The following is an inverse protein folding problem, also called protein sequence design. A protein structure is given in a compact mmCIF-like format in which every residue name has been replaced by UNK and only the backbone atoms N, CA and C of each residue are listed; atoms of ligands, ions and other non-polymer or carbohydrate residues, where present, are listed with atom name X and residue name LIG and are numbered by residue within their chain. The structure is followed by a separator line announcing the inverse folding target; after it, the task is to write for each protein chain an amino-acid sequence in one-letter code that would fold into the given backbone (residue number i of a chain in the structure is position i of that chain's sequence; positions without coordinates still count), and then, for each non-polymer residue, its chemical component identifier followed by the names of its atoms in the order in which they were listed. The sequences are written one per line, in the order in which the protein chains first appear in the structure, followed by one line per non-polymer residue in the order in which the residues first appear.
data_IF_155496969369
#
_entry.id   IF_155496969369
#
_cell.length_a   1.000
_cell.length_b   1.000
_cell.length_c   1.000
_cell.angle_alpha   90.00
_cell.angle_beta   90.00
_cell.angle_gamma   90.00
#
_symmetry.space_group_name_H-M   'P 1'
#
loop_
_entity.id
_entity.type
_entity.pdbx_description
1 polymer ?
#
# COMPACT_ATOMS: atom_id res chain seq x y z
N UNK A 1 -47.21 -1.02 -10.24
CA UNK A 1 -45.88 -1.99 -10.67
C UNK A 1 -45.01 -1.08 -11.18
N UNK A 2 -44.73 0.21 -11.46
CA UNK A 2 -44.00 0.92 -12.23
C UNK A 2 -43.20 1.65 -11.02
N UNK A 3 -43.69 1.79 -9.79
CA UNK A 3 -42.62 2.48 -8.47
C UNK A 3 -41.74 1.55 -8.15
N UNK A 4 -41.61 0.46 -8.47
CA UNK A 4 -40.27 -0.28 -7.84
C UNK A 4 -39.24 -0.79 -9.15
N UNK A 5 -38.93 -0.30 -10.15
CA UNK A 5 -38.19 -0.20 -11.15
C UNK A 5 -36.95 1.20 -11.08
N UNK A 6 -37.73 2.46 -10.46
CA UNK A 6 -36.72 3.02 -9.92
C UNK A 6 -36.20 3.28 -8.65
N UNK A 7 -36.84 2.74 -7.81
CA UNK A 7 -35.96 2.68 -6.20
C UNK A 7 -34.85 1.64 -6.63
N UNK A 8 -35.04 0.79 -7.48
CA UNK A 8 -33.92 -0.34 -7.38
C UNK A 8 -32.21 -0.25 -8.02
N UNK A 9 -32.75 0.86 -8.79
CA UNK A 9 -31.03 1.91 -9.39
C UNK A 9 -30.48 2.76 -8.47
N UNK A 10 -31.50 3.47 -7.40
CA UNK A 10 -31.00 4.24 -6.96
C UNK A 10 -29.75 3.56 -5.59
N UNK A 11 -30.66 2.42 -5.65
CA UNK A 11 -29.50 1.49 -4.06
C UNK A 11 -28.60 0.62 -4.53
N UNK A 12 -28.26 0.68 -5.56
CA UNK A 12 -27.45 -0.41 -6.21
C UNK A 12 -25.46 -0.54 -5.27
N UNK A 13 -25.78 -1.02 -4.47
CA UNK A 13 -24.26 -1.26 -4.14
C UNK A 13 -22.81 -1.46 -4.56
N UNK A 14 -22.51 -0.48 -5.51
CA UNK A 14 -21.08 -0.57 -6.28
C UNK A 14 -20.20 -1.01 -5.47
N UNK A 15 -19.46 -1.89 -6.25
CA UNK A 15 -18.11 -2.74 -5.72
C UNK A 15 -16.99 -1.82 -5.73
N UNK A 16 -16.01 -2.79 -5.55
CA UNK A 16 -14.62 -2.25 -4.97
C UNK A 16 -14.62 -1.56 -6.30
N UNK A 17 -15.06 -1.80 -7.60
CA UNK A 17 -14.58 -0.75 -9.18
C UNK A 17 -15.26 -0.13 -8.78
N UNK A 18 -15.99 0.50 -8.51
CA UNK A 18 -17.23 1.49 -8.45
C UNK A 18 -17.82 1.95 -9.74
N UNK A 19 -18.35 0.69 -10.31
CA UNK A 19 -18.98 0.90 -11.78
C UNK A 19 -20.27 -0.59 -11.71
N UNK A 20 -19.41 -2.08 -11.28
CA UNK A 20 -20.48 -2.99 -11.59
C UNK A 20 -21.28 -3.25 -10.04
N UNK A 21 -22.30 -3.34 -9.92
CA UNK A 21 -22.80 -4.29 -8.85
C UNK A 21 -22.06 -4.87 -7.94
N UNK A 22 -21.91 -4.69 -6.66
CA UNK A 22 -21.04 -5.86 -5.62
C UNK A 22 -21.38 -6.91 -5.36
N UNK A 23 -20.92 -7.99 -6.16
CA UNK A 23 -21.50 -9.16 -5.95
C UNK A 23 -20.03 -10.11 -5.74
N UNK A 24 -20.08 -11.71 -5.69
CA UNK A 24 -19.33 -12.54 -5.10
C UNK A 24 -18.66 -13.28 -6.32
N UNK A 25 -19.52 -12.91 -7.54
CA UNK A 25 -19.01 -13.66 -8.74
C UNK A 25 -17.98 -12.66 -9.37
N UNK A 26 -18.07 -11.53 -8.72
CA UNK A 26 -16.98 -10.44 -9.95
C UNK A 26 -16.24 -10.25 -8.90
N UNK A 27 -15.86 -10.78 -7.29
CA UNK A 27 -14.46 -10.96 -6.90
C UNK A 27 -14.43 -9.08 -6.23
N UNK A 28 -15.41 -8.09 -6.52
CA UNK A 28 -15.55 -6.88 -6.30
C UNK A 28 -16.23 -6.13 -4.90
N UNK A 29 -16.19 -7.27 -4.01
CA UNK A 29 -16.80 -7.27 -2.55
C UNK A 29 -16.22 -7.06 -1.30
N UNK A 30 -16.37 -6.92 -0.16
CA UNK A 30 -16.02 -6.93 1.01
C UNK A 30 -16.86 -7.42 1.80
N UNK A 31 -16.36 -8.85 2.30
CA UNK A 31 -17.07 -9.92 3.28
C UNK A 31 -16.92 -9.34 4.56
N UNK A 32 -18.19 -9.78 4.85
CA UNK A 32 -18.27 -9.25 6.75
C UNK A 32 -17.40 -10.28 7.41
N UNK A 33 -17.58 -11.02 7.26
CA UNK A 33 -16.44 -12.25 7.70
C UNK A 33 -15.25 -12.31 7.55
N UNK A 34 -14.62 -11.71 6.35
CA UNK A 34 -12.79 -11.38 6.08
C UNK A 34 -12.15 -10.80 7.43
N UNK A 35 -10.89 -11.27 7.03
CA UNK A 35 -10.03 -11.16 7.99
C UNK A 35 -9.92 -9.29 8.19
N UNK A 36 -10.32 -8.81 9.40
CA UNK A 36 -9.71 -7.42 9.45
C UNK A 36 -8.51 -6.35 8.43
N UNK A 37 -7.00 -7.43 8.30
CA UNK A 37 -6.68 -6.67 7.19
C UNK A 37 -7.14 -6.71 6.10
N UNK A 38 -7.51 -7.78 5.52
CA UNK A 38 -8.24 -7.57 4.22
C UNK A 38 -9.16 -6.63 3.69
N UNK A 39 -9.96 -6.93 4.94
CA UNK A 39 -11.08 -5.53 4.68
C UNK A 39 -10.63 -4.37 4.51
N UNK A 40 -10.15 -4.32 5.41
CA UNK A 40 -8.62 -2.58 5.45
C UNK A 40 -8.44 -2.16 4.01
N UNK A 41 -7.45 -3.45 3.32
CA UNK A 41 -6.79 -2.99 2.48
C UNK A 41 -8.02 -3.07 1.00
N UNK A 42 -8.98 -4.00 1.22
CA UNK A 42 -10.33 -3.29 -0.01
C UNK A 42 -10.99 -2.24 0.45
N UNK A 43 -10.73 -1.63 1.27
CA UNK A 43 -11.97 -0.20 1.65
C UNK A 43 -10.70 0.83 0.99
N UNK A 44 -9.37 0.21 1.85
CA UNK A 44 -8.38 1.73 0.99
C UNK A 44 -8.22 1.85 -0.58
N UNK A 45 -8.79 0.89 -1.31
CA UNK A 45 -8.36 0.51 -2.48
C UNK A 45 -9.53 1.14 -3.67
N UNK A 46 -10.73 1.46 -2.82
CA UNK A 46 -11.35 2.63 -3.67
C UNK A 46 -11.31 3.78 -4.20
N UNK A 47 -12.20 3.88 -4.84
CA UNK A 47 -11.81 5.37 -5.54
C UNK A 47 -12.34 6.57 -4.58
N UNK A 48 -12.19 7.53 -4.30
CA UNK A 48 -12.49 8.73 -3.87
C UNK A 48 -14.06 8.76 -4.00
N UNK A 49 -14.38 8.91 -4.90
CA UNK A 49 -16.04 9.25 -5.03
C UNK A 49 -16.96 7.77 -4.62
N UNK A 50 -15.99 6.87 -4.87
CA UNK A 50 -16.65 5.87 -3.74
C UNK A 50 -16.86 5.29 -2.93
N UNK A 51 -15.56 6.37 -2.04
CA UNK A 51 -15.69 6.34 -0.78
C UNK A 51 -16.44 7.26 -0.26
N UNK A 52 -17.40 8.12 -0.56
CA UNK A 52 -18.43 9.50 -0.47
C UNK A 52 -19.73 8.66 -0.44
N UNK A 53 -19.73 7.71 -1.40
CA UNK A 53 -20.80 7.00 -1.56
C UNK A 53 -21.21 5.87 -0.28
N UNK A 54 -20.09 5.12 0.01
CA UNK A 54 -19.75 4.22 1.00
C UNK A 54 -19.61 4.66 2.56
N UNK A 55 -19.55 6.41 2.68
CA UNK A 55 -20.39 7.01 3.57
C UNK A 55 -21.57 7.15 3.77
N UNK A 56 -22.04 7.53 2.68
CA UNK A 56 -23.31 7.94 2.72
C UNK A 56 -24.50 6.54 3.03
N UNK A 57 -23.72 5.52 2.70
CA UNK A 57 -25.00 4.06 3.34
C UNK A 57 -24.20 3.10 4.25
N UNK A 58 -23.39 3.08 4.27
CA UNK A 58 -22.40 2.36 5.76
C UNK A 58 -22.19 2.92 7.04
N UNK A 59 -21.89 4.30 6.78
CA UNK A 59 -21.60 4.91 7.87
C UNK A 59 -22.46 5.14 9.20
N UNK A 60 -22.60 5.29 9.95
CA UNK A 60 -23.25 6.15 11.28
C UNK A 60 -23.24 7.50 11.15
N UNK A 61 -22.29 8.13 10.50
CA UNK A 61 -22.03 9.44 11.59
C UNK A 61 -22.84 10.08 10.35
N UNK A 62 -23.34 11.17 11.47
CA UNK A 62 -24.46 11.77 10.78
C UNK A 62 -24.14 12.75 9.45
N UNK A 63 -24.78 12.84 8.89
CA UNK A 63 -24.49 13.27 7.63
C UNK A 63 -24.06 14.85 7.21
N UNK A 64 -24.02 15.25 8.05
CA UNK A 64 -23.34 16.64 8.37
C UNK A 64 -21.58 16.36 8.61
N UNK A 65 -21.45 15.36 9.47
CA UNK A 65 -19.74 15.25 9.57
C UNK A 65 -19.24 14.86 8.49
N UNK A 66 -20.04 13.69 7.49
CA UNK A 66 -19.84 13.64 6.22
C UNK A 66 -19.39 14.67 5.23
N UNK A 67 -20.18 15.57 5.25
CA UNK A 67 -20.21 16.86 4.20
C UNK A 67 -19.29 17.71 5.13
N UNK A 68 -18.97 17.67 6.22
CA UNK A 68 -17.82 18.40 6.52
C UNK A 68 -16.12 17.61 6.64
N UNK A 69 -16.28 16.56 6.45
CA UNK A 69 -14.75 15.46 5.89
C UNK A 69 -14.94 15.83 4.53
N UNK A 70 -16.65 16.24 3.70
CA UNK A 70 -15.95 16.51 2.26
C UNK A 70 -15.17 17.91 2.36
N UNK A 71 -15.92 18.91 2.91
CA UNK A 71 -15.42 20.20 2.76
C UNK A 71 -13.48 20.07 3.28
N UNK A 72 -13.62 19.03 3.96
CA UNK A 72 -11.53 19.59 4.70
C UNK A 72 -11.24 18.80 3.56
N UNK A 73 -11.94 17.81 3.08
CA UNK A 73 -11.02 17.40 1.91
C UNK A 73 -10.54 18.28 0.71
N UNK A 74 -11.72 19.03 0.29
CA UNK A 74 -11.25 19.62 -0.94
C UNK A 74 -10.83 21.38 -0.52
N UNK A 75 -10.20 21.34 0.74
CA UNK A 75 -9.31 22.14 1.58
C UNK A 75 -8.37 21.82 1.15
N UNK A 76 -7.52 20.38 1.22
CA UNK A 76 -6.24 19.76 1.21
C UNK A 76 -6.11 18.79 2.23
N UNK A 77 -7.05 18.63 2.89
CA UNK A 77 -7.08 17.58 3.31
C UNK A 77 -6.85 16.06 2.54
N UNK A 78 -5.84 15.07 2.92
CA UNK A 78 -5.52 13.96 2.25
C UNK A 78 -6.78 12.82 1.87
N UNK A 79 -7.49 12.60 0.73
CA UNK A 79 -8.76 11.41 0.80
C UNK A 79 -8.11 10.15 1.72
N UNK A 80 -7.20 9.22 1.58
CA UNK A 80 -6.71 8.45 2.33
C UNK A 80 -6.85 8.34 4.15
N UNK A 81 -6.80 9.59 4.48
CA UNK A 81 -7.08 9.54 5.86
C UNK A 81 -8.43 9.28 6.41
N UNK A 82 -9.56 9.90 5.55
CA UNK A 82 -10.96 10.01 5.18
C UNK A 82 -11.39 8.73 5.09
N UNK A 83 -10.16 7.96 4.12
CA UNK A 83 -10.61 6.52 4.13
C UNK A 83 -10.42 5.33 5.21
N UNK A 84 -9.63 6.24 6.16
CA UNK A 84 -8.98 5.27 6.98
C UNK A 84 -10.09 5.50 8.19
N UNK A 85 -10.73 6.53 8.19
CA UNK A 85 -11.80 6.17 9.31
C UNK A 85 -12.90 5.68 9.20
N UNK A 86 -13.36 5.44 7.45
CA UNK A 86 -14.12 4.63 6.96
C UNK A 86 -13.81 3.37 6.96
N UNK A 87 -12.58 2.83 7.29
CA UNK A 87 -12.55 1.51 7.67
C UNK A 87 -12.23 1.40 8.97
N UNK A 88 -11.69 1.84 9.78
CA UNK A 88 -12.03 1.80 10.79
C UNK A 88 -13.31 1.28 11.66
N UNK A 89 -14.27 2.15 11.08
CA UNK A 89 -15.72 2.67 11.25
C UNK A 89 -16.03 0.98 11.01
N UNK A 90 -16.02 0.67 9.67
CA UNK A 90 -16.74 -0.63 9.48
C UNK A 90 -16.37 -1.72 10.00
N UNK A 91 -14.89 -1.77 10.03
CA UNK A 91 -13.92 -3.19 10.77
C UNK A 91 -14.48 -3.40 12.19
N UNK A 92 -14.84 -2.20 12.90
CA UNK A 92 -15.36 -2.01 14.24
C UNK A 92 -16.49 -2.34 14.76
N UNK A 93 -17.60 -2.20 13.58
CA UNK A 93 -18.88 -2.77 13.52
C UNK A 93 -19.17 -4.03 13.15
N UNK A 94 -18.24 -5.21 12.07
CA UNK A 94 -18.65 -6.38 11.66
C UNK A 94 -17.57 -6.75 12.94
N UNK A 95 -16.08 -6.59 13.46
CA UNK A 95 -15.19 -7.20 14.06
C UNK A 95 -15.34 -6.71 15.49
N UNK A 96 -13.85 -5.76 16.14
CA UNK A 96 -13.53 -5.04 17.47
C UNK A 96 -13.20 -3.86 16.68
N UNK A 97 -13.58 -3.04 17.77
CA UNK A 97 -12.24 -1.54 17.84
C UNK A 97 -10.65 -2.35 17.66
N UNK A 98 -10.57 -3.02 18.40
CA UNK A 98 -9.02 -3.55 18.79
C UNK A 98 -8.38 -4.17 17.48
N UNK A 99 -9.17 -4.80 16.42
CA UNK A 99 -9.02 -5.58 15.31
C UNK A 99 -9.34 -4.61 14.48
N UNK A 100 -9.83 -3.21 14.26
CA UNK A 100 -9.86 -2.06 13.48
C UNK A 100 -8.38 -1.41 13.61
N UNK A 101 -7.82 -1.09 14.41
CA UNK A 101 -6.72 -0.56 15.21
C UNK A 101 -5.75 -1.11 14.58
N UNK A 102 -5.69 -2.95 14.81
CA UNK A 102 -4.69 -3.48 14.74
C UNK A 102 -4.37 -3.57 13.77
N UNK A 103 -5.68 -3.30 12.28
CA UNK A 103 -5.57 -3.70 10.51
C UNK A 103 -5.40 -2.21 10.47
N UNK A 104 -5.48 -1.23 10.89
CA UNK A 104 -4.93 0.49 10.48
C UNK A 104 -3.73 0.42 11.13
N UNK A 105 -2.77 0.01 12.18
CA UNK A 105 -1.42 -0.14 12.23
C UNK A 105 -0.57 -1.09 11.00
N UNK A 106 -1.41 -2.39 11.12
CA UNK A 106 -0.52 -3.14 9.93
C UNK A 106 -0.62 -2.46 8.61
N UNK A 107 -1.50 -1.67 8.27
CA UNK A 107 -1.67 -0.90 6.54
C UNK A 107 -0.48 0.58 6.70
N UNK A 108 -0.84 0.80 7.63
CA UNK A 108 0.38 2.12 8.23
C UNK A 108 1.85 1.24 8.15
N UNK A 109 1.67 0.22 8.77
CA UNK A 109 3.20 0.02 8.75
C UNK A 109 3.84 -0.39 7.48
N UNK A 110 3.07 -1.39 6.54
CA UNK A 110 3.09 -1.75 4.97
C UNK A 110 3.36 -0.60 3.91
N UNK A 111 2.78 0.43 4.61
CA UNK A 111 3.23 1.95 3.74
C UNK A 111 4.09 3.06 4.33
N UNK A 112 4.75 2.89 5.46
CA UNK A 112 5.28 3.72 6.39
C UNK A 112 7.35 3.34 5.57
N UNK A 113 6.95 1.61 5.83
CA UNK A 113 7.97 0.80 5.27
C UNK A 113 8.66 0.60 4.43
N UNK A 114 7.58 1.09 3.04
CA UNK A 114 7.77 0.94 2.10
C UNK A 114 7.79 -0.71 1.23
N UNK A 115 6.85 -1.09 1.42
CA UNK A 115 6.04 -2.83 1.33
C UNK A 115 7.37 -4.01 0.95
N UNK A 116 8.61 -4.13 2.30
CA UNK A 116 9.23 -4.80 2.31
C UNK A 116 8.44 -6.89 2.16
N UNK A 117 8.92 -7.28 1.16
CA UNK A 117 8.36 -8.27 0.48
C UNK A 117 8.27 -9.45 2.14
N UNK A 118 7.14 -10.13 2.79
CA UNK A 118 7.40 -11.36 3.63
C UNK A 118 8.87 -12.29 3.44
N UNK A 119 8.87 -12.44 2.39
CA UNK A 119 10.08 -12.96 1.83
C UNK A 119 10.78 -12.25 1.18
N UNK A 120 12.02 -11.79 1.53
CA UNK A 120 13.36 -11.01 0.69
C UNK A 120 14.26 -12.42 0.29
N UNK A 121 14.42 -12.56 -0.91
CA UNK A 121 15.58 -13.07 -1.61
C UNK A 121 17.09 -13.18 -1.13
N UNK A 122 17.50 -14.51 -0.85
CA UNK A 122 18.85 -14.29 -0.19
C UNK A 122 19.77 -14.10 -1.60
N UNK A 123 20.97 -13.45 -1.50
CA UNK A 123 21.77 -13.36 -2.89
C UNK A 123 23.40 -13.60 -1.94
N UNK A 124 23.73 -14.38 -2.24
CA UNK A 124 25.52 -14.10 -1.38
C UNK A 124 26.84 -14.33 -2.64
N UNK A 125 27.58 -13.65 -2.81
CA UNK A 125 28.37 -13.38 -2.74
C UNK A 125 29.49 -13.48 -2.57
N UNK A 126 30.70 -14.29 -3.08
CA UNK A 126 32.20 -14.24 -2.10
C UNK A 126 33.35 -13.16 -3.27
N UNK A 127 32.93 -12.17 -2.04
CA UNK A 127 34.23 -11.00 -2.72
C UNK A 127 36.07 -11.38 -1.89
N UNK A 128 36.60 -11.07 -3.23
CA UNK A 128 38.33 -11.41 -2.94
C UNK A 128 38.36 -10.33 -2.28
N UNK A 129 38.13 -8.67 -2.19
CA UNK A 129 38.28 -7.49 -2.42
C UNK A 129 36.58 -6.88 -2.52
N UNK A 130 36.79 -5.23 -1.71
CA UNK A 130 35.38 -4.70 -1.42
C UNK A 130 35.00 -4.19 -2.86
N UNK A 131 33.97 -4.07 -3.12
CA UNK A 131 33.10 -3.99 -4.37
C UNK A 131 32.46 -2.59 -4.06
N UNK A 132 32.63 -1.91 -5.41
CA UNK A 132 31.66 -0.82 -5.83
C UNK A 132 29.88 -1.14 -5.51
N UNK A 133 29.56 0.07 -5.20
CA UNK A 133 28.10 -0.14 -5.00
C UNK A 133 27.13 -0.61 -6.43
N UNK A 134 27.68 0.13 -8.43
CA UNK A 134 26.96 0.00 -9.08
C UNK A 134 27.53 -1.68 -9.22
N UNK A 135 28.46 -2.15 -9.11
CA UNK A 135 28.86 -3.83 -9.77
C UNK A 135 28.48 -4.49 -8.81
N UNK A 136 27.70 -4.45 -7.52
CA UNK A 136 27.09 -5.12 -6.46
C UNK A 136 26.06 -5.03 -7.01
N UNK A 137 25.56 -4.25 -7.24
CA UNK A 137 23.67 -4.20 -7.85
C UNK A 137 23.49 -4.85 -8.94
N UNK A 138 24.73 -4.94 -10.05
CA UNK A 138 24.78 -5.45 -11.31
C UNK A 138 24.79 -6.79 -10.95
N UNK A 139 26.02 -7.66 -10.51
CA UNK A 139 26.29 -8.95 -10.14
C UNK A 139 25.01 -9.60 -9.16
N UNK A 140 24.32 -8.69 -7.93
CA UNK A 140 23.21 -9.64 -7.07
C UNK A 140 21.92 -9.13 -8.41
N UNK A 141 22.01 -8.93 -9.77
CA UNK A 141 20.91 -8.87 -10.64
C UNK A 141 19.74 -7.88 -10.42
N UNK A 142 20.24 -6.94 -9.43
CA UNK A 142 18.67 -6.52 -9.42
C UNK A 142 18.98 -4.96 -10.16
N UNK A 143 20.09 -5.42 -10.98
CA UNK A 143 19.91 -3.73 -12.31
C UNK A 143 20.82 -4.66 -13.11
N UNK A 144 20.47 -4.47 -14.33
CA UNK A 144 21.49 -4.84 -15.80
C UNK A 144 22.54 -4.61 -16.50
N UNK A 145 22.83 -3.20 -15.88
CA UNK A 145 24.01 -2.47 -16.26
C UNK A 145 24.53 -1.86 -14.96
N UNK A 146 25.51 -1.82 -14.96
CA UNK A 146 26.49 -0.69 -14.08
C UNK A 146 25.83 1.05 -14.15
N UNK A 147 25.85 1.24 -15.53
CA UNK A 147 25.29 2.22 -15.77
C UNK A 147 23.96 2.55 -15.49
N UNK A 148 23.21 1.79 -15.39
CA UNK A 148 21.58 1.74 -14.87
C UNK A 148 22.08 2.09 -13.11
N UNK A 149 22.83 0.83 -12.85
CA UNK A 149 22.96 1.19 -11.13
C UNK A 149 23.14 2.89 -10.92
N UNK A 150 24.24 3.33 -11.83
CA UNK A 150 24.73 4.70 -11.12
C UNK A 150 23.80 5.99 -11.31
N UNK A 151 22.64 5.63 -12.45
CA UNK A 151 21.81 6.62 -12.53
C UNK A 151 20.65 6.47 -11.42
N UNK A 152 20.41 5.22 -10.93
CA UNK A 152 19.60 5.34 -9.59
C UNK A 152 20.03 5.45 -8.19
N UNK A 153 21.09 5.13 -8.38
CA UNK A 153 21.94 5.78 -6.87
C UNK A 153 21.83 7.39 -7.28
N UNK A 154 22.13 8.28 -8.42
CA UNK A 154 21.86 9.37 -8.57
C UNK A 154 20.79 10.18 -7.98
N UNK A 155 19.44 9.29 -8.31
CA UNK A 155 18.18 9.32 -8.50
C UNK A 155 17.50 9.20 -7.18
N UNK A 156 18.71 8.80 -6.31
CA UNK A 156 18.04 7.94 -4.67
C UNK A 156 17.10 7.15 -4.44
N UNK A 157 17.36 6.52 -5.88
CA UNK A 157 16.55 5.30 -5.49
C UNK A 157 16.63 4.09 -4.83
N UNK A 158 18.11 3.83 -4.79
CA UNK A 158 18.77 2.78 -3.96
C UNK A 158 18.66 3.34 -2.50
N UNK A 159 18.58 1.66 -1.74
CA UNK A 159 18.87 2.32 -0.23
C UNK A 159 19.34 0.92 0.42
N UNK A 160 20.08 0.55 1.01
CA UNK A 160 21.11 -0.20 1.96
C UNK A 160 20.79 0.24 3.60
N UNK A 161 20.34 -0.81 4.33
CA UNK A 161 19.98 -0.96 5.38
C UNK A 161 18.87 0.04 5.75
N UNK A 162 17.92 0.39 4.94
CA UNK A 162 16.93 1.80 5.07
C UNK A 162 17.24 2.96 4.68
N UNK A 163 18.93 2.67 4.87
CA UNK A 163 19.44 4.55 4.47
C UNK A 163 19.71 4.75 2.83
N UNK A 164 19.17 5.41 2.60
CA UNK A 164 19.01 6.27 1.22
C UNK A 164 20.69 6.58 0.52
N UNK A 165 21.27 5.97 -0.51
CA UNK A 165 22.80 6.32 -1.09
C UNK A 165 22.00 6.97 -2.26
N UNK A 166 23.12 8.20 -2.13
CA UNK A 166 23.08 9.35 -3.50
C UNK A 166 24.76 9.06 -3.93
N UNK A 167 25.67 8.72 -2.81
CA UNK A 167 27.15 8.36 -3.85
C UNK A 167 27.24 7.08 -4.60
N UNK A 168 27.61 7.49 -5.76
CA UNK A 168 27.50 6.42 -7.11
C UNK A 168 28.75 6.15 -6.94
N UNK A 169 30.03 6.55 -6.18
CA UNK A 169 31.22 5.91 -5.93
C UNK A 169 30.89 5.02 -4.83
N UNK A 170 29.99 4.47 -4.01
CA UNK A 170 29.78 4.15 -2.59
C UNK A 170 30.74 2.93 -2.64
N UNK A 171 31.89 2.10 -2.07
CA UNK A 171 32.50 0.92 -2.05
C UNK A 171 32.33 0.02 -0.48
N UNK A 172 31.55 -1.04 -0.95
CA UNK A 172 30.65 -1.88 0.11
C UNK A 172 31.89 -2.81 0.76
N UNK A 173 32.30 -3.08 1.68
CA UNK A 173 33.09 -3.83 2.34
C UNK A 173 32.64 -5.36 2.51
N UNK A 174 33.51 -5.96 2.26
CA UNK A 174 33.44 -7.53 2.33
C UNK A 174 32.81 -7.96 3.82
N UNK A 175 32.24 -9.43 3.26
CA UNK A 175 31.84 -9.76 5.03
C UNK A 175 30.74 -9.04 6.04
N UNK A 176 29.72 -8.41 4.99
CA UNK A 176 28.56 -7.82 5.63
C UNK A 176 27.05 -8.40 4.45
N UNK A 177 26.41 -8.16 5.42
CA UNK A 177 24.96 -8.95 5.44
C UNK A 177 24.22 -7.02 5.56
N UNK A 178 23.93 -7.20 4.02
CA UNK A 178 22.86 -6.12 3.69
C UNK A 178 21.59 -6.33 2.97
N UNK A 179 20.85 -5.49 3.16
CA UNK A 179 19.19 -5.35 3.00
C UNK A 179 19.15 -4.29 1.85
N UNK A 180 19.48 -4.73 0.42
CA UNK A 180 19.41 -4.08 -0.36
C UNK A 180 17.75 -3.54 -1.02
N UNK A 181 17.35 -2.11 -1.37
CA UNK A 181 16.30 -1.96 -1.66
C UNK A 181 16.37 -0.97 -3.43
N UNK A 182 16.04 -1.86 -4.13
CA UNK A 182 16.24 -0.93 -5.70
C UNK A 182 14.49 -0.39 -6.14
N UNK A 183 14.21 1.08 -6.15
CA UNK A 183 13.27 1.41 -6.55
C UNK A 183 11.94 1.14 -5.33
N UNK A 184 11.02 0.75 -5.83
CA UNK A 184 9.66 0.90 -4.62
C UNK A 184 9.22 -1.07 -4.21
N UNK A 185 9.93 -2.32 -5.41
CA UNK A 185 9.91 -3.41 -5.47
C UNK A 185 10.45 -4.00 -5.01
N UNK A 186 12.06 -3.95 -5.96
CA UNK A 186 13.17 -4.83 -5.69
C UNK A 186 13.57 -4.80 -4.20
N UNK A 187 13.85 -5.62 -3.43
CA UNK A 187 15.00 -6.09 -2.64
C UNK A 187 15.01 -7.32 -2.36
N UNK A 188 16.80 -7.31 -1.82
CA UNK A 188 17.63 -8.49 -1.60
C UNK A 188 18.53 -8.49 -0.57
N UNK A 189 18.87 -9.52 0.03
CA UNK A 189 19.42 -9.80 1.23
C UNK A 189 20.78 -9.83 0.49
N UNK A 190 21.66 -9.36 0.98
CA UNK A 190 23.03 -9.74 0.14
C UNK A 190 24.25 -9.92 1.04
N UNK A 191 24.86 -10.97 1.04
CA UNK A 191 25.74 -11.54 2.16
C UNK A 191 27.35 -11.48 0.89
N UNK A 192 27.74 -10.13 1.08
CA UNK A 192 29.41 -10.20 1.04
C UNK A 192 30.20 -10.53 1.21
#
# INVERSE_FOLDING_TARGET
RLMSRGLGDVYKRQGLDGTNKMSKSLDNYVGINEDPDEMFGKIMSISDDLMWRWFELLSFRPINEVNELKKEVKSGMNPRDTKILLAEEIIERFHSKKDAENAKNTFLDRFQKGAKPKEIEKFSISLDDDIAIGNLLKESGLVQSTSEAMRLVKQGAVKINDEKIDDPKLIIEKNQELLVQVGKRRFLKIKT
#
